data_IF_332076611816
#
_entry.id   IF_332076611816
#
_cell.length_a   1.000
_cell.length_b   1.000
_cell.length_c   1.000
_cell.angle_alpha   90.00
_cell.angle_beta   90.00
_cell.angle_gamma   90.00
#
_symmetry.space_group_name_H-M   'P 1'
#
loop_
_entity.id
_entity.type
_entity.pdbx_description
1 polymer ?
#
# COMPACT_ATOMS: atom_id res chain seq x y z
N UNK A 1 7.69 -3.89 -40.73
CA UNK A 1 7.08 -3.56 -38.80
C UNK A 1 6.40 -2.28 -38.45
N UNK A 2 5.47 -2.44 -38.02
CA UNK A 2 4.18 -1.62 -37.88
C UNK A 2 4.01 -0.62 -37.18
N UNK A 3 4.27 -0.48 -35.77
CA UNK A 3 4.79 0.64 -34.78
C UNK A 3 5.65 0.33 -33.81
N UNK A 4 7.16 0.75 -34.09
CA UNK A 4 7.99 -0.37 -33.10
C UNK A 4 8.15 0.68 -31.67
N UNK A 5 7.58 2.09 -31.41
CA UNK A 5 7.52 2.79 -30.35
C UNK A 5 6.13 2.68 -29.86
N UNK A 6 5.48 2.41 -30.38
CA UNK A 6 3.40 2.19 -29.94
C UNK A 6 3.60 1.70 -27.86
N UNK A 7 3.67 2.91 -27.27
CA UNK A 7 3.35 2.15 -25.72
C UNK A 7 2.08 1.39 -25.44
N UNK A 8 1.90 0.41 -25.10
CA UNK A 8 1.41 -0.56 -24.41
C UNK A 8 0.80 -0.64 -23.23
N UNK A 9 -1.11 -0.09 -22.88
CA UNK A 9 -1.23 -0.18 -21.52
C UNK A 9 -2.01 -0.80 -21.57
N UNK A 10 -2.23 -2.00 -20.62
CA UNK A 10 -3.19 -3.24 -21.03
C UNK A 10 -3.72 -3.58 -19.45
N UNK A 11 -5.12 -3.92 -19.36
CA UNK A 11 -6.15 -4.32 -18.53
C UNK A 11 -5.54 -5.84 -18.05
N UNK A 12 -4.85 -5.87 -16.55
CA UNK A 12 -5.08 -7.18 -15.81
C UNK A 12 -6.22 -7.63 -15.16
N UNK A 13 -6.92 -8.89 -15.15
CA UNK A 13 -7.76 -8.98 -14.19
C UNK A 13 -7.68 -9.70 -12.65
N UNK A 14 -6.45 -10.10 -12.76
CA UNK A 14 -5.62 -10.94 -11.81
C UNK A 14 -4.01 -10.74 -11.85
N UNK A 15 -3.36 -11.43 -10.72
CA UNK A 15 -2.14 -11.30 -10.27
C UNK A 15 -1.40 -12.17 -11.51
N UNK A 16 -1.87 -13.26 -11.66
CA UNK A 16 -1.51 -14.46 -12.92
C UNK A 16 -1.76 -13.62 -14.32
N UNK A 17 -2.83 -12.56 -14.71
CA UNK A 17 -2.67 -12.19 -15.61
C UNK A 17 -2.03 -11.02 -16.13
N UNK A 18 -1.38 -10.08 -14.81
CA UNK A 18 -0.56 -9.29 -14.76
C UNK A 18 0.90 -9.73 -15.05
N UNK A 19 1.00 -10.44 -14.40
CA UNK A 19 2.86 -11.50 -14.28
C UNK A 19 2.61 -11.79 -16.27
N UNK A 20 1.74 -12.55 -16.56
CA UNK A 20 1.65 -12.78 -17.99
C UNK A 20 2.14 -11.65 -18.86
N UNK A 21 1.16 -10.50 -18.93
CA UNK A 21 1.59 -9.33 -19.79
C UNK A 21 2.91 -8.38 -19.59
N UNK A 22 3.77 -8.63 -18.29
CA UNK A 22 4.86 -7.83 -17.92
C UNK A 22 5.97 -8.69 -18.41
N UNK A 23 5.52 -10.48 -18.48
CA UNK A 23 6.89 -11.27 -19.09
C UNK A 23 6.30 -11.50 -20.91
N UNK A 24 5.22 -10.50 -21.40
CA UNK A 24 5.12 -10.22 -22.58
C UNK A 24 5.62 -8.69 -22.91
N UNK A 25 6.48 -8.50 -22.32
CA UNK A 25 6.76 -6.92 -22.44
C UNK A 25 6.03 -5.68 -22.09
N UNK A 26 4.86 -6.02 -21.75
CA UNK A 26 3.81 -4.71 -21.80
C UNK A 26 4.19 -3.91 -20.65
N UNK A 27 4.98 -2.73 -20.40
CA UNK A 27 5.42 -1.96 -19.39
C UNK A 27 4.28 -1.83 -18.45
N UNK A 28 3.06 -1.34 -18.70
CA UNK A 28 2.07 -0.56 -18.11
C UNK A 28 0.90 -1.49 -17.87
N UNK A 29 0.69 -2.96 -17.15
CA UNK A 29 -0.35 -3.28 -16.96
C UNK A 29 -0.68 -2.84 -15.60
N UNK A 30 -2.52 -3.04 -15.42
CA UNK A 30 -2.92 -2.26 -14.53
C UNK A 30 -3.98 -3.36 -13.76
N UNK A 31 -4.11 -3.61 -12.35
CA UNK A 31 -5.23 -4.38 -12.12
C UNK A 31 -6.23 -4.09 -11.94
N UNK A 32 -7.55 -4.77 -12.52
CA UNK A 32 -9.08 -3.93 -12.63
C UNK A 32 -9.56 -3.52 -10.75
N UNK A 33 -9.23 -4.21 -10.31
CA UNK A 33 -9.72 -4.10 -8.74
C UNK A 33 -9.00 -3.55 -7.75
N UNK A 34 -7.82 -3.19 -8.06
CA UNK A 34 -6.49 -3.33 -6.72
C UNK A 34 -6.70 -1.82 -6.90
N UNK A 35 -7.30 -0.77 -6.79
CA UNK A 35 -7.31 0.52 -6.47
C UNK A 35 -8.21 0.38 -5.70
N UNK A 36 -9.26 -0.19 -6.47
CA UNK A 36 -10.64 -0.40 -6.07
C UNK A 36 -10.51 -0.94 -4.41
N UNK A 37 -10.03 -2.09 -4.22
CA UNK A 37 -9.65 -2.96 -2.96
C UNK A 37 -9.44 -2.15 -2.20
N UNK A 38 -8.04 -1.10 -2.08
CA UNK A 38 -7.22 -0.47 -1.83
C UNK A 38 -7.99 0.81 -0.88
N UNK A 39 -9.19 1.48 -1.55
CA UNK A 39 -10.14 2.54 -1.63
C UNK A 39 -10.99 1.63 -0.20
N UNK A 40 -11.56 0.49 -0.45
CA UNK A 40 -12.46 -0.27 0.01
C UNK A 40 -11.66 -0.44 1.52
N UNK A 41 -10.74 -0.65 1.84
CA UNK A 41 -10.03 -1.06 2.85
C UNK A 41 -9.38 0.52 3.72
N UNK A 42 -9.68 1.02 3.03
CA UNK A 42 -9.24 2.26 3.95
C UNK A 42 -10.64 2.81 4.62
N UNK A 43 -11.72 2.38 4.00
CA UNK A 43 -13.03 2.97 3.80
C UNK A 43 -13.02 2.20 5.58
N UNK A 44 -12.99 0.99 5.66
CA UNK A 44 -13.10 -0.15 6.60
C UNK A 44 -12.27 0.17 7.37
N UNK A 45 -10.84 0.31 7.54
CA UNK A 45 -10.31 1.00 8.50
C UNK A 45 -10.62 2.48 9.20
N UNK A 46 -11.21 3.70 8.61
CA UNK A 46 -12.02 4.53 8.84
C UNK A 46 -13.03 4.34 9.70
N UNK A 47 -13.84 3.41 9.16
CA UNK A 47 -15.14 2.75 10.51
C UNK A 47 -15.30 2.01 11.49
N UNK A 48 -13.84 1.69 11.46
CA UNK A 48 -12.97 0.95 12.71
C UNK A 48 -12.64 2.06 13.79
N UNK A 49 -12.35 3.48 13.56
CA UNK A 49 -12.31 4.28 14.69
C UNK A 49 -10.69 4.86 14.02
N UNK A 50 -10.03 4.62 13.20
CA UNK A 50 -8.56 5.15 12.51
C UNK A 50 -8.76 6.52 11.44
N UNK A 51 -7.89 7.36 12.41
CA UNK A 51 -7.59 8.61 11.13
C UNK A 51 -7.44 8.62 9.64
N UNK A 52 -8.44 9.49 9.18
CA UNK A 52 -8.41 9.33 7.58
C UNK A 52 -6.97 9.43 6.62
N UNK A 53 -6.28 10.17 7.06
CA UNK A 53 -4.46 10.35 6.96
C UNK A 53 -4.16 9.07 7.27
N UNK A 54 -4.34 8.30 8.76
CA UNK A 54 -3.53 7.12 8.77
C UNK A 54 -4.39 6.07 8.00
N UNK A 55 -5.14 6.18 7.65
CA UNK A 55 -6.10 4.87 7.11
C UNK A 55 -5.46 4.66 5.31
N UNK A 56 -5.13 5.98 5.02
CA UNK A 56 -4.61 6.61 3.39
C UNK A 56 -3.06 5.96 3.80
N UNK A 57 -2.30 6.61 4.49
CA UNK A 57 -0.68 5.74 4.76
C UNK A 57 -0.83 4.51 4.98
N UNK A 58 -1.52 3.60 5.74
CA UNK A 58 -1.71 2.27 5.37
C UNK A 58 -1.80 1.72 4.27
N UNK A 59 -3.04 2.58 3.55
CA UNK A 59 -3.13 1.42 1.95
C UNK A 59 -1.83 1.80 1.51
N UNK A 60 -1.61 3.01 1.20
CA UNK A 60 -0.04 3.46 0.48
C UNK A 60 0.67 2.80 0.43
N UNK A 61 1.19 2.52 2.13
CA UNK A 61 2.34 1.29 1.96
C UNK A 61 1.96 0.02 1.78
N UNK A 62 0.45 -0.30 2.08
CA UNK A 62 0.63 -1.42 1.63
C UNK A 62 0.56 -1.89 -0.38
N UNK A 63 0.13 -0.57 -1.14
CA UNK A 63 0.16 -0.40 -2.31
C UNK A 63 1.86 -0.95 -2.47
N UNK A 64 2.35 0.10 -2.45
CA UNK A 64 4.02 -0.06 -2.96
C UNK A 64 4.85 -1.56 -2.19
N UNK A 65 4.05 -1.67 -1.31
CA UNK A 65 4.76 -3.61 -1.03
C UNK A 65 3.85 -4.41 -1.57
N UNK A 66 2.48 -4.15 -2.63
CA UNK A 66 2.20 -5.61 -3.46
C UNK A 66 2.55 -4.96 -4.88
N UNK A 67 2.59 -4.04 -5.17
CA UNK A 67 2.97 -3.53 -6.18
C UNK A 67 4.69 -4.47 -6.44
N UNK A 68 5.56 -3.79 -5.48
CA UNK A 68 6.91 -4.53 -5.56
C UNK A 68 6.60 -6.42 -5.37
N UNK A 69 6.50 -6.64 -4.67
CA UNK A 69 6.37 -8.24 -4.60
C UNK A 69 6.24 -9.10 -6.41
N UNK A 70 4.60 -8.17 -6.74
CA UNK A 70 4.28 -8.47 -8.01
C UNK A 70 5.27 -8.39 -8.92
N UNK A 71 5.74 -7.74 -8.85
CA UNK A 71 7.29 -7.10 -10.10
C UNK A 71 7.98 -8.24 -9.93
N UNK A 72 8.33 -8.27 -8.46
CA UNK A 72 9.46 -9.67 -8.06
C UNK A 72 8.90 -11.00 -8.86
N UNK A 73 7.78 -11.25 -8.82
CA UNK A 73 7.12 -12.60 -9.17
C UNK A 73 6.86 -12.77 -10.58
N UNK A 74 7.05 -11.54 -11.92
CA UNK A 74 6.66 -11.30 -12.66
C UNK A 74 8.26 -11.63 -13.37
N UNK A 75 9.44 -11.25 -12.61
CA UNK A 75 10.77 -11.56 -12.91
C UNK A 75 11.28 -12.71 -12.68
N UNK A 76 10.77 -13.39 -11.82
CA UNK A 76 11.21 -14.82 -11.51
C UNK A 76 10.24 -16.13 -12.75
N UNK A 77 11.26 -16.72 -13.05
CA UNK A 77 10.77 -17.43 -14.52
C UNK A 77 9.80 -18.54 -14.17
N UNK A 78 9.26 -19.24 -15.03
CA UNK A 78 8.09 -20.10 -14.94
C UNK A 78 7.78 -21.22 -13.72
N UNK A 79 8.69 -21.22 -12.80
CA UNK A 79 8.50 -22.29 -12.11
C UNK A 79 7.38 -22.07 -10.94
N UNK A 80 6.33 -22.77 -11.19
CA UNK A 80 5.28 -22.93 -9.79
C UNK A 80 5.77 -22.74 -8.75
N UNK A 81 7.22 -23.10 -8.05
CA UNK A 81 7.42 -23.39 -6.72
C UNK A 81 8.26 -22.08 -6.41
N UNK A 82 9.14 -21.16 -7.26
CA UNK A 82 9.41 -19.95 -7.00
C UNK A 82 8.36 -18.77 -6.61
N UNK A 83 7.15 -19.25 -7.63
CA UNK A 83 6.11 -17.91 -7.25
C UNK A 83 5.08 -18.29 -6.12
N UNK A 84 5.10 -19.82 -5.48
CA UNK A 84 4.66 -20.31 -4.17
C UNK A 84 5.54 -19.24 -3.08
N UNK A 85 6.75 -19.71 -3.48
CA UNK A 85 7.94 -19.09 -2.36
C UNK A 85 7.69 -17.73 -2.15
N UNK A 86 7.84 -17.30 -3.41
CA UNK A 86 7.25 -15.49 -3.36
C UNK A 86 6.00 -15.18 -2.49
N UNK A 87 4.61 -15.74 -2.91
CA UNK A 87 3.49 -15.78 -1.82
C UNK A 87 3.66 -16.31 -0.60
N UNK A 88 4.35 -17.09 -0.13
CA UNK A 88 4.69 -17.12 1.25
C UNK A 88 5.46 -16.00 2.00
N UNK A 89 6.59 -15.84 1.15
CA UNK A 89 7.13 -14.78 2.00
C UNK A 89 6.59 -13.44 1.57
N UNK A 90 5.52 -13.52 1.05
CA UNK A 90 4.90 -11.93 1.20
C UNK A 90 3.81 -12.15 2.26
N UNK A 91 2.97 -13.44 2.35
CA UNK A 91 2.11 -13.37 3.34
C UNK A 91 2.53 -13.22 4.78
N UNK A 92 3.83 -13.91 4.77
CA UNK A 92 4.70 -13.58 6.19
C UNK A 92 5.22 -12.49 6.68
N UNK A 93 5.15 -11.28 5.67
CA UNK A 93 5.88 -10.08 5.75
C UNK A 93 4.59 -9.04 6.14
N UNK A 94 3.17 -9.61 5.02
CA UNK A 94 2.52 -8.89 5.88
C UNK A 94 1.23 -9.18 7.04
N UNK A 95 1.60 -10.21 7.38
CA UNK A 95 1.42 -10.53 8.86
C UNK A 95 2.16 -9.75 9.57
N UNK A 96 3.47 -9.63 9.74
CA UNK A 96 4.26 -9.38 10.10
C UNK A 96 4.20 -7.04 10.31
N UNK A 97 3.79 -6.57 9.22
CA UNK A 97 3.31 -5.44 9.18
C UNK A 97 1.98 -5.24 9.70
N UNK A 98 0.99 -6.16 10.03
CA UNK A 98 -0.12 -6.33 10.87
C UNK A 98 -0.04 -6.45 12.07
N UNK A 99 1.16 -7.09 12.66
CA UNK A 99 1.35 -7.07 14.21
C UNK A 99 1.80 -6.16 14.90
N UNK A 100 2.60 -5.26 13.69
CA UNK A 100 3.64 -4.15 13.97
C UNK A 100 2.80 -3.09 14.53
N UNK A 101 1.79 -2.35 12.90
CA UNK A 101 0.89 -1.76 13.18
C UNK A 101 -0.44 -2.07 14.14
N UNK A 102 -0.31 -3.35 14.60
CA UNK A 102 -1.04 -3.65 16.43
C UNK A 102 -0.67 -3.00 17.50
N UNK A 103 0.28 -3.66 17.52
CA UNK A 103 1.53 -2.82 18.46
C UNK A 103 1.92 -1.81 18.70
N UNK A 104 1.70 -1.29 17.30
CA UNK A 104 2.07 0.54 17.35
C UNK A 104 0.73 0.95 17.61
N UNK A 105 -0.68 0.48 17.12
CA UNK A 105 -2.08 0.75 17.38
C UNK A 105 -2.11 1.05 19.13
N UNK A 106 -1.41 0.00 20.08
CA UNK A 106 -1.25 -0.27 21.25
C UNK A 106 -0.28 1.13 22.20
N UNK A 107 0.30 1.45 21.67
CA UNK A 107 1.32 2.66 21.92
C UNK A 107 0.69 3.78 21.61
N UNK A 108 -0.07 4.17 20.32
CA UNK A 108 -1.08 4.94 20.01
C UNK A 108 -2.07 5.37 20.68
N UNK A 109 -2.48 4.49 21.26
CA UNK A 109 -3.70 4.23 21.96
C UNK A 109 -3.48 4.43 23.81
N UNK A 110 -2.10 4.13 24.20
CA UNK A 110 -1.44 4.42 25.49
C UNK A 110 -1.01 6.29 25.38
N UNK A 111 -0.66 6.59 24.27
CA UNK A 111 -0.19 8.10 24.66
C UNK A 111 -1.39 8.16 23.14
N UNK A 112 -2.87 8.65 23.08
CA UNK A 112 -2.91 9.37 22.39
C UNK A 112 -3.16 10.47 21.84
N UNK A 113 -3.26 10.57 20.06
CA UNK A 113 -2.69 11.61 19.70
C UNK A 113 -2.58 12.54 20.40
N UNK A 114 -1.73 14.00 20.75
CA UNK A 114 -1.60 14.75 21.54
C UNK A 114 -1.27 15.79 20.47
N UNK A 115 -2.36 16.36 20.03
CA UNK A 115 -2.32 17.70 19.38
C UNK A 115 -2.91 18.58 19.29
N UNK A 116 -3.01 19.38 20.72
CA UNK A 116 -3.59 20.17 21.75
C UNK A 116 -5.26 19.83 21.67
N UNK A 117 -5.77 20.56 22.72
CA UNK A 117 -6.86 20.00 23.25
C UNK A 117 -8.52 20.13 21.74
N UNK A 118 -8.07 20.44 20.76
CA UNK A 118 -9.25 20.44 20.03
C UNK A 118 -9.19 20.25 18.59
N UNK A 119 -8.09 19.60 17.73
CA UNK A 119 -7.63 18.88 17.11
C UNK A 119 -7.75 18.98 15.72
N UNK A 120 -7.80 20.84 15.25
CA UNK A 120 -8.33 21.27 14.41
C UNK A 120 -6.99 22.19 14.15
N UNK A 121 -5.87 21.60 13.28
CA UNK A 121 -5.48 22.43 12.39
C UNK A 121 -5.27 23.50 11.05
N UNK A 122 -6.16 24.84 11.82
CA UNK A 122 -6.70 25.66 10.80
C UNK A 122 -5.91 26.53 9.86
N UNK A 123 -4.15 26.06 10.25
CA UNK A 123 -3.11 26.83 9.79
C UNK A 123 -3.13 28.64 10.35
N UNK A 124 -3.39 28.56 11.19
CA UNK A 124 -3.09 29.86 12.33
C UNK A 124 -1.54 29.58 12.93
N UNK A 125 -0.82 30.16 13.44
CA UNK A 125 0.55 30.29 13.67
C UNK A 125 0.36 29.98 15.45
N UNK A 126 -1.11 29.98 16.35
CA UNK A 126 -1.55 30.40 17.58
C UNK A 126 -2.01 28.92 17.75
N UNK A 127 -1.98 27.70 16.82
CA UNK A 127 -2.84 26.67 16.87
C UNK A 127 -1.47 25.69 17.43
N UNK A 128 -0.22 26.17 16.92
CA UNK A 128 1.38 25.52 16.41
C UNK A 128 1.71 25.41 17.87
N UNK A 129 1.97 24.16 18.78
CA UNK A 129 2.49 23.86 20.09
C UNK A 129 3.63 24.48 20.48
N UNK A 130 3.85 24.69 21.81
CA UNK A 130 4.80 26.00 22.01
C UNK A 130 6.27 25.20 21.75
N UNK A 131 6.56 23.71 22.03
CA UNK A 131 7.86 23.26 22.00
C UNK A 131 8.08 22.59 20.21
N UNK A 132 8.48 23.01 19.44
CA UNK A 132 9.26 22.91 18.08
C UNK A 132 10.21 21.62 18.82
N UNK A 133 10.14 20.43 17.66
CA UNK A 133 11.24 19.55 17.85
C UNK A 133 12.60 20.55 17.11
N UNK A 134 13.34 20.70 17.93
CA UNK A 134 15.00 21.19 17.18
C UNK A 134 15.30 20.67 16.14
N UNK A 135 15.65 21.21 15.10
CA UNK A 135 16.25 20.65 14.02
C UNK A 135 17.63 20.35 13.91
#
# INVERSE_FOLDING_TARGET
>A
EHFPHLQIIARARDVDHYIRLRQAGVEKPERETFEGALKTGRLALESLGLGPYEARERADVFRRFNIQMVEEMAMVENDTKARAAVYKRTSAMLSEIITEDREHLSLIQRHGWQGTEEGKHTGNMADEPETKPSS
#
